data_IF_768477957730
#
_entry.id   IF_768477957730
#
_cell.length_a   1.000
_cell.length_b   1.000
_cell.length_c   1.000
_cell.angle_alpha   90.00
_cell.angle_beta   90.00
_cell.angle_gamma   90.00
#
_symmetry.space_group_name_H-M   'P 1'
#
loop_
_entity.id
_entity.type
_entity.pdbx_description
1 polymer ?
#
# COMPACT_ATOMS: atom_id res chain seq x y z
N UNK A 1 -46.98 -18.71 13.63
CA UNK A 1 -46.20 -19.03 14.43
C UNK A 1 -45.11 -19.76 14.36
N UNK A 2 -44.31 -19.29 13.45
CA UNK A 2 -43.35 -20.06 12.26
C UNK A 2 -42.71 -19.46 11.60
N UNK A 3 -42.33 -18.29 11.55
CA UNK A 3 -41.70 -17.04 10.99
C UNK A 3 -40.31 -16.78 12.48
N UNK A 4 -40.68 -16.75 13.32
CA UNK A 4 -39.71 -16.17 14.83
C UNK A 4 -38.55 -17.12 14.94
N UNK A 5 -38.58 -18.43 14.01
CA UNK A 5 -37.44 -19.42 14.37
C UNK A 5 -36.23 -19.34 13.18
N UNK A 6 -37.03 -18.85 12.35
CA UNK A 6 -35.27 -18.38 11.35
C UNK A 6 -34.76 -17.83 11.42
N UNK A 7 -34.95 -16.23 12.06
CA UNK A 7 -34.27 -15.27 12.55
C UNK A 7 -33.22 -15.37 13.33
N UNK A 8 -33.71 -16.42 14.99
CA UNK A 8 -32.51 -16.58 15.44
C UNK A 8 -31.37 -17.46 15.65
N UNK A 9 -31.86 -18.43 14.31
CA UNK A 9 -30.44 -18.99 13.60
C UNK A 9 -29.59 -18.30 12.90
N UNK A 10 -29.67 -17.07 12.70
CA UNK A 10 -29.36 -16.11 11.45
C UNK A 10 -28.35 -15.24 12.18
N UNK A 11 -29.03 -14.67 13.38
CA UNK A 11 -28.22 -13.63 14.48
C UNK A 11 -27.09 -14.31 14.82
N UNK A 12 -26.97 -15.64 15.06
CA UNK A 12 -25.99 -16.62 16.26
C UNK A 12 -25.00 -16.81 15.63
N UNK A 13 -25.01 -16.83 13.75
CA UNK A 13 -24.39 -17.72 12.97
C UNK A 13 -23.19 -16.48 12.46
N UNK A 14 -23.49 -15.45 12.42
CA UNK A 14 -22.36 -14.34 11.84
C UNK A 14 -21.48 -13.31 12.57
N UNK A 15 -21.45 -13.70 13.97
CA UNK A 15 -20.14 -13.74 14.89
C UNK A 15 -19.30 -15.14 14.37
N UNK A 16 -19.83 -16.05 14.51
CA UNK A 16 -18.81 -17.31 14.80
C UNK A 16 -18.03 -17.27 13.07
N UNK A 17 -18.88 -17.28 11.67
CA UNK A 17 -18.36 -16.64 10.72
C UNK A 17 -17.19 -15.29 11.22
N UNK A 18 -17.48 -14.41 11.07
CA UNK A 18 -16.46 -13.32 11.64
C UNK A 18 -14.90 -13.96 12.27
N UNK A 19 -15.48 -14.39 13.62
CA UNK A 19 -14.77 -14.81 14.18
C UNK A 19 -13.49 -16.05 13.82
N UNK A 20 -13.83 -16.75 13.07
CA UNK A 20 -13.28 -17.76 11.53
C UNK A 20 -12.66 -17.54 10.96
N UNK A 21 -13.32 -16.56 10.53
CA UNK A 21 -12.59 -15.69 9.16
C UNK A 21 -11.42 -14.84 9.66
N UNK A 22 -11.04 -14.38 11.30
CA UNK A 22 -10.12 -13.39 11.89
C UNK A 22 -9.37 -14.30 12.24
N UNK A 23 -9.77 -15.32 12.81
CA UNK A 23 -8.56 -16.87 13.29
C UNK A 23 -7.99 -17.29 11.96
N UNK A 24 -8.57 -17.37 10.63
CA UNK A 24 -7.89 -18.22 9.31
C UNK A 24 -6.99 -16.78 9.28
N UNK A 25 -7.50 -15.26 9.10
CA UNK A 25 -6.86 -14.29 8.68
C UNK A 25 -5.32 -14.16 9.97
N UNK A 26 -5.17 -14.23 11.14
CA UNK A 26 -4.20 -14.67 11.96
C UNK A 26 -3.91 -15.02 11.68
N UNK A 27 -3.82 -17.07 11.66
CA UNK A 27 -2.88 -17.96 11.03
C UNK A 27 -2.48 -17.79 9.90
N UNK A 28 -2.75 -17.08 8.93
CA UNK A 28 -2.34 -16.80 7.86
C UNK A 28 -1.47 -16.16 8.00
N UNK A 29 -1.78 -15.16 8.54
CA UNK A 29 -0.73 -13.91 9.01
C UNK A 29 0.54 -14.64 10.08
N UNK A 30 0.30 -15.20 10.79
CA UNK A 30 1.48 -15.96 11.37
C UNK A 30 1.86 -16.94 10.71
N UNK A 31 1.47 -17.85 9.86
CA UNK A 31 1.84 -18.67 9.21
C UNK A 31 2.99 -18.16 7.93
N UNK A 32 2.34 -16.86 7.64
CA UNK A 32 3.22 -16.11 6.16
C UNK A 32 4.41 -15.13 7.08
N UNK A 33 4.24 -14.97 8.71
CA UNK A 33 5.41 -13.97 9.31
C UNK A 33 6.75 -15.73 9.74
N UNK A 34 5.91 -16.53 9.56
CA UNK A 34 7.00 -18.06 9.92
C UNK A 34 7.57 -18.57 8.47
N UNK A 35 6.68 -18.13 7.24
CA UNK A 35 7.53 -18.36 6.12
C UNK A 35 8.51 -17.52 5.57
N UNK A 36 7.99 -15.92 5.97
CA UNK A 36 9.18 -14.74 5.72
C UNK A 36 10.58 -15.16 6.67
N UNK A 37 10.50 -15.39 7.86
CA UNK A 37 11.69 -16.14 9.12
C UNK A 37 12.12 -17.33 8.16
N UNK A 38 11.63 -18.12 7.95
CA UNK A 38 12.21 -19.24 7.43
C UNK A 38 12.91 -19.37 6.25
N UNK A 39 12.50 -18.67 5.45
CA UNK A 39 12.75 -17.54 3.67
C UNK A 39 14.09 -17.05 3.65
N UNK A 40 14.11 -15.73 5.11
CA UNK A 40 15.17 -15.45 5.62
C UNK A 40 16.67 -16.10 6.12
N UNK A 41 15.98 -16.79 7.10
CA UNK A 41 16.92 -18.48 7.36
C UNK A 41 17.35 -19.01 6.57
N UNK A 42 16.57 -19.66 5.20
CA UNK A 42 17.02 -20.16 4.94
C UNK A 42 18.07 -19.81 3.49
N UNK A 43 18.00 -17.93 3.43
CA UNK A 43 18.57 -17.16 2.46
C UNK A 43 19.83 -16.99 3.05
N UNK A 44 19.64 -16.89 4.18
CA UNK A 44 21.33 -16.78 5.32
C UNK A 44 22.05 -17.99 5.40
N UNK A 45 21.42 -19.19 5.81
CA UNK A 45 21.94 -20.65 5.23
C UNK A 45 22.87 -20.79 3.88
N UNK A 46 21.35 -20.40 3.11
CA UNK A 46 22.36 -20.83 1.47
C UNK A 46 23.42 -20.00 1.17
N UNK A 47 23.55 -18.52 1.83
CA UNK A 47 24.77 -18.08 1.38
C UNK A 47 25.83 -18.06 2.51
N UNK A 48 25.42 -18.24 3.99
CA UNK A 48 26.32 -18.81 4.89
C UNK A 48 27.37 -20.75 3.70
N UNK A 49 26.26 -21.53 3.68
CA UNK A 49 26.15 -22.08 2.42
C UNK A 49 27.50 -21.92 1.22
N UNK A 50 26.88 -20.73 0.67
CA UNK A 50 28.08 -20.14 -0.76
C UNK A 50 29.16 -19.97 -0.20
N UNK A 51 29.37 -19.31 0.88
CA UNK A 51 30.57 -18.72 1.31
C UNK A 51 31.38 -19.66 2.28
N UNK A 52 30.93 -21.27 2.73
CA UNK A 52 31.83 -22.02 3.16
C UNK A 52 32.00 -22.85 1.59
N UNK A 53 31.47 -23.17 0.46
CA UNK A 53 31.85 -23.31 -0.47
C UNK A 53 32.77 -22.62 -1.35
N UNK A 54 32.60 -21.19 -0.98
CA UNK A 54 33.52 -20.24 -1.85
C UNK A 54 34.94 -20.68 -1.24
N UNK A 55 35.02 -20.93 0.37
CA UNK A 55 36.26 -20.78 1.50
C UNK A 55 36.83 -22.16 1.14
N UNK A 56 35.88 -23.58 0.95
CA UNK A 56 36.35 -24.36 0.88
C UNK A 56 37.25 -24.86 -0.59
N UNK A 57 36.67 -24.32 -1.93
CA UNK A 57 37.39 -23.58 -2.97
C UNK A 57 38.58 -22.96 -2.78
N UNK A 58 38.61 -22.27 -2.15
CA UNK A 58 39.87 -21.23 -1.92
C UNK A 58 41.33 -22.07 -0.62
N UNK A 59 40.68 -23.35 0.17
CA UNK A 59 41.58 -23.58 0.92
C UNK A 59 41.93 -25.14 0.86
N UNK A 60 43.27 -25.26 -0.60
CA UNK A 60 44.21 -26.03 -0.44
C UNK A 60 45.41 -25.50 0.13
N UNK A 61 45.36 -24.43 0.83
CA UNK A 61 46.62 -24.17 1.69
C UNK A 61 45.72 -23.39 2.99
N UNK A 62 46.39 -24.28 3.71
CA UNK A 62 46.46 -24.18 5.81
C UNK A 62 46.81 -22.38 5.99
N UNK A 63 45.69 -21.53 5.67
CA UNK A 63 45.66 -20.20 6.66
C UNK A 63 44.88 -20.17 7.18
N UNK A 64 44.95 -19.51 8.92
CA UNK A 64 43.90 -18.73 9.50
C UNK A 64 42.44 -17.70 8.42
N UNK A 65 41.65 -17.75 9.00
CA UNK A 65 40.88 -17.40 8.57
C UNK A 65 40.69 -15.65 8.88
N UNK A 66 40.97 -14.97 7.56
CA UNK A 66 41.27 -13.61 7.51
C UNK A 66 40.09 -12.53 8.00
N UNK A 67 40.15 -11.48 8.87
CA UNK A 67 39.18 -11.32 9.30
C UNK A 67 39.24 -9.47 9.06
N UNK A 68 39.50 -9.24 7.57
CA UNK A 68 39.66 -7.89 7.16
C UNK A 68 38.82 -7.81 6.09
N UNK A 69 37.50 -8.44 6.20
CA UNK A 69 36.53 -8.50 5.11
C UNK A 69 35.09 -7.78 5.55
N UNK A 70 34.97 -8.36 6.99
CA UNK A 70 33.78 -7.62 7.41
C UNK A 70 34.32 -6.50 8.11
N UNK A 71 34.79 -5.53 8.03
CA UNK A 71 35.12 -3.76 8.53
C UNK A 71 34.76 -3.01 7.61
N UNK A 72 35.07 -3.71 6.16
CA UNK A 72 34.91 -3.00 4.89
C UNK A 72 33.50 -2.82 4.18
N UNK A 73 32.25 -4.05 4.77
CA UNK A 73 31.07 -3.96 4.68
C UNK A 73 29.76 -2.87 5.23
N UNK A 74 30.30 -2.15 6.48
CA UNK A 74 29.85 -1.32 7.21
C UNK A 74 29.82 -0.38 6.81
N UNK A 75 28.45 1.19 6.46
CA UNK A 75 28.45 1.70 5.71
C UNK A 75 29.28 2.92 6.42
N UNK A 76 29.66 3.85 5.62
CA UNK A 76 30.70 4.95 6.05
C UNK A 76 30.19 6.00 6.81
N UNK A 77 28.99 6.11 7.99
CA UNK A 77 28.55 7.10 8.39
C UNK A 77 29.19 6.52 10.27
N UNK A 78 30.07 5.84 10.15
CA UNK A 78 30.64 5.62 11.68
C UNK A 78 32.03 6.52 11.57
N UNK A 79 32.27 7.44 10.99
CA UNK A 79 33.30 8.02 11.38
C UNK A 79 33.95 8.53 12.63
N UNK A 80 32.98 8.35 13.84
CA UNK A 80 33.10 8.63 15.04
C UNK A 80 33.77 7.32 15.75
N UNK A 81 33.75 5.90 15.20
CA UNK A 81 34.07 5.27 16.02
C UNK A 81 35.42 4.23 15.78
N UNK A 82 36.18 4.16 17.03
CA UNK A 82 37.63 3.60 17.01
C UNK A 82 37.11 2.39 16.39
N UNK A 83 38.59 1.71 15.49
CA UNK A 83 38.85 -0.02 15.44
C UNK A 83 38.07 -0.93 16.68
N UNK A 84 38.35 -0.34 18.06
CA UNK A 84 38.22 -1.28 19.02
C UNK A 84 36.67 -1.12 19.11
N UNK A 85 36.00 0.46 18.77
CA UNK A 85 34.75 0.32 18.93
C UNK A 85 34.10 -1.15 17.91
N UNK A 86 34.62 -0.71 16.79
CA UNK A 86 33.41 -1.66 15.93
C UNK A 86 34.10 -2.89 16.19
N UNK A 87 35.25 -3.45 16.77
CA UNK A 87 35.75 -5.15 17.38
C UNK A 87 34.15 -5.39 18.43
N UNK A 88 34.41 -4.31 19.20
CA UNK A 88 33.25 -4.42 20.13
C UNK A 88 31.97 -4.87 19.74
N UNK A 89 31.23 -3.71 18.77
CA UNK A 89 30.14 -4.00 18.28
C UNK A 89 29.89 -5.52 17.37
N UNK A 90 30.53 -5.93 16.53
CA UNK A 90 30.69 -7.10 15.86
C UNK A 90 30.81 -8.63 16.97
N UNK A 91 31.70 -7.84 18.26
CA UNK A 91 31.52 -9.62 19.45
C UNK A 91 29.92 -9.43 20.07
N UNK A 92 29.61 -8.08 20.66
CA UNK A 92 28.47 -8.02 20.57
C UNK A 92 26.97 -8.52 20.30
N UNK A 93 26.97 -8.18 18.89
CA UNK A 93 26.12 -9.05 17.48
C UNK A 93 26.41 -10.61 17.54
N UNK A 94 27.26 -10.72 17.62
CA UNK A 94 27.80 -12.36 17.38
C UNK A 94 27.42 -12.61 18.69
N UNK A 95 27.64 -11.89 19.73
CA UNK A 95 26.96 -12.64 21.37
C UNK A 95 25.54 -12.90 21.39
N UNK A 96 24.93 -12.04 20.84
CA UNK A 96 23.78 -11.61 20.96
C UNK A 96 22.85 -12.77 20.11
N UNK A 97 23.44 -13.06 19.05
CA UNK A 97 22.90 -13.78 17.74
C UNK A 97 23.19 -15.41 18.15
N UNK A 98 24.58 -16.09 18.76
CA UNK A 98 24.91 -16.86 19.72
C UNK A 98 23.24 -17.32 20.51
N UNK A 99 23.10 -16.16 21.73
CA UNK A 99 22.16 -16.24 22.25
C UNK A 99 20.76 -16.45 22.14
N UNK A 100 20.35 -15.66 20.82
CA UNK A 100 19.63 -16.34 20.23
C UNK A 100 18.71 -17.73 19.73
N UNK A 101 20.42 -18.13 18.44
CA UNK A 101 20.79 -19.34 18.44
C UNK A 101 20.58 -20.54 19.05
N UNK A 102 21.40 -20.38 20.58
CA UNK A 102 22.23 -21.34 20.91
C UNK A 102 21.44 -22.02 22.67
N UNK A 103 19.97 -21.74 22.99
CA UNK A 103 19.73 -22.36 23.63
C UNK A 103 18.35 -23.53 23.76
N UNK A 104 17.65 -23.32 22.84
CA UNK A 104 16.83 -24.40 22.41
C UNK A 104 17.88 -25.66 21.49
N UNK A 105 17.40 -26.74 22.32
CA UNK A 105 18.28 -27.54 20.98
C UNK A 105 17.35 -27.54 19.77
N UNK A 106 18.19 -27.74 19.02
CA UNK A 106 17.55 -27.41 17.82
C UNK A 106 16.55 -28.41 17.55
N UNK A 107 15.31 -28.00 17.79
CA UNK A 107 14.49 -29.05 17.58
C UNK A 107 14.68 -30.45 16.64
N UNK A 108 14.87 -29.98 15.50
CA UNK A 108 15.39 -31.38 14.94
C UNK A 108 16.18 -32.45 15.31
N UNK A 109 17.39 -31.75 16.55
CA UNK A 109 18.38 -32.40 16.74
C UNK A 109 17.67 -33.30 17.85
N UNK A 110 16.63 -33.14 18.65
CA UNK A 110 15.62 -34.10 19.57
C UNK A 110 14.77 -34.87 19.01
N UNK A 111 15.18 -35.03 17.60
CA UNK A 111 14.47 -35.82 16.26
C UNK A 111 15.28 -37.33 16.23
N UNK A 112 14.77 -38.64 16.37
CA UNK A 112 15.21 -39.49 15.90
C UNK A 112 15.52 -39.01 14.50
N UNK A 113 16.71 -40.46 14.36
CA UNK A 113 17.63 -40.45 12.68
C UNK A 113 16.56 -40.60 11.66
N UNK A 114 15.54 -41.21 12.17
CA UNK A 114 15.00 -41.69 10.74
C UNK A 114 13.72 -40.30 10.43
N UNK A 115 13.40 -39.81 11.53
CA UNK A 115 12.56 -38.46 11.66
C UNK A 115 13.05 -36.91 11.04
N UNK A 116 14.94 -37.00 11.16
CA UNK A 116 15.32 -36.20 10.66
C UNK A 116 15.47 -36.49 9.09
N UNK A 117 15.48 -37.43 8.96
CA UNK A 117 15.44 -37.96 7.44
C UNK A 117 14.22 -37.51 6.68
N UNK A 118 13.46 -37.95 7.13
CA UNK A 118 11.87 -37.76 6.31
C UNK A 118 11.81 -36.05 5.96
N UNK A 119 12.11 -35.44 7.62
CA UNK A 119 12.27 -33.82 7.71
C UNK A 119 13.08 -33.36 6.42
N UNK A 120 14.35 -34.11 6.41
CA UNK A 120 14.91 -33.57 5.12
C UNK A 120 14.42 -34.42 3.33
N UNK A 121 13.78 -35.20 3.40
CA UNK A 121 12.75 -35.13 2.34
C UNK A 121 11.74 -34.21 1.70
N UNK A 122 11.00 -33.58 3.26
CA UNK A 122 9.83 -33.06 3.20
C UNK A 122 10.49 -31.27 2.57
N UNK A 123 12.00 -31.20 3.44
CA UNK A 123 12.53 -29.92 2.90
C UNK A 123 13.01 -29.71 1.32
N UNK A 124 13.40 -30.46 0.60
CA UNK A 124 13.58 -31.24 -0.77
C UNK A 124 12.27 -30.72 -1.59
N UNK A 125 11.34 -31.23 -0.81
CA UNK A 125 9.96 -31.21 -1.60
C UNK A 125 9.62 -29.69 -1.50
N UNK A 126 9.71 -28.88 -0.23
CA UNK A 126 9.43 -28.07 -0.88
C UNK A 126 9.97 -26.82 -1.01
N UNK A 127 11.49 -27.03 -1.60
CA UNK A 127 12.42 -26.15 -2.27
C UNK A 127 11.65 -26.59 -3.41
N UNK A 128 11.26 -27.60 -4.21
CA UNK A 128 11.13 -27.89 -5.60
C UNK A 128 9.60 -27.27 -5.70
N UNK A 129 8.49 -27.16 -4.87
CA UNK A 129 7.14 -26.15 -4.79
C UNK A 129 7.56 -25.10 -5.13
N UNK A 130 8.93 -24.13 -4.03
CA UNK A 130 8.93 -22.87 -4.04
C UNK A 130 9.69 -22.42 -5.60
N UNK A 131 10.71 -23.76 -6.10
CA UNK A 131 10.43 -23.68 -7.71
C UNK A 131 9.90 -23.26 -8.77
N UNK A 132 8.83 -24.06 -8.37
CA UNK A 132 7.31 -23.99 -9.56
C UNK A 132 6.51 -22.66 -8.82
N UNK A 133 6.70 -22.40 -7.58
CA UNK A 133 6.11 -21.01 -7.33
C UNK A 133 6.50 -20.07 -8.01
N UNK A 134 8.05 -19.48 -8.13
CA UNK A 134 9.06 -19.03 -8.44
C UNK A 134 8.06 -19.11 -10.14
N UNK A 135 8.41 -19.42 -10.96
CA UNK A 135 7.82 -19.99 -12.57
C UNK A 135 6.75 -18.90 -12.70
N UNK A 136 5.51 -19.69 -11.58
CA UNK A 136 4.08 -19.20 -11.72
C UNK A 136 4.37 -17.83 -11.83
N UNK A 137 4.96 -17.30 -10.41
CA UNK A 137 4.89 -15.61 -10.13
C UNK A 137 5.53 -14.56 -11.48
N UNK A 138 6.39 -15.61 -11.95
CA UNK A 138 7.31 -15.21 -13.13
C UNK A 138 6.26 -15.17 -14.37
N UNK A 139 5.41 -15.90 -14.81
CA UNK A 139 4.25 -16.27 -16.09
C UNK A 139 2.82 -14.83 -15.63
N UNK A 140 2.87 -15.02 -14.49
CA UNK A 140 1.81 -14.08 -14.52
C UNK A 140 2.49 -12.54 -14.07
N UNK A 141 3.32 -12.40 -14.03
CA UNK A 141 3.85 -11.17 -14.32
C UNK A 141 4.11 -10.26 -15.64
N UNK A 142 4.27 -11.30 -16.29
CA UNK A 142 4.76 -11.24 -18.15
C UNK A 142 3.16 -11.01 -18.62
N UNK A 143 2.25 -12.03 -18.13
CA UNK A 143 0.74 -11.92 -18.03
C UNK A 143 0.24 -10.51 -17.93
N UNK A 144 0.69 -10.08 -16.70
CA UNK A 144 0.03 -8.90 -16.37
C UNK A 144 0.44 -7.63 -17.04
N UNK A 145 1.91 -7.71 -17.63
CA UNK A 145 2.44 -6.68 -18.13
C UNK A 145 1.94 -7.08 -19.61
N UNK A 146 1.60 -8.08 -20.19
CA UNK A 146 0.61 -7.81 -21.67
C UNK A 146 -0.25 -6.99 -21.68
N UNK A 147 -1.16 -7.48 -20.46
CA UNK A 147 -2.58 -7.11 -20.44
C UNK A 147 -2.57 -5.85 -20.04
N UNK A 148 -1.86 -5.09 -19.17
CA UNK A 148 -1.48 -3.57 -18.84
C UNK A 148 -1.37 -3.12 -20.04
N UNK A 149 -0.78 -3.44 -21.13
CA UNK A 149 -0.53 -2.75 -22.34
C UNK A 149 -1.31 -2.53 -23.24
N UNK A 150 -2.79 -3.75 -23.52
CA UNK A 150 -3.63 -3.82 -24.35
C UNK A 150 -4.73 -3.07 -23.44
N UNK A 151 -4.71 -2.47 -22.06
CA UNK A 151 -5.57 -1.51 -21.30
C UNK A 151 -5.33 -0.54 -21.91
N UNK A 152 -3.69 -0.18 -21.63
CA UNK A 152 -3.51 1.73 -21.89
C UNK A 152 -4.07 2.39 -23.29
N UNK A 153 -4.42 1.66 -24.79
CA UNK A 153 -5.21 2.23 -25.29
C UNK A 153 -6.70 2.62 -25.41
N UNK A 154 -7.41 1.66 -24.89
CA UNK A 154 -8.73 1.98 -23.60
C UNK A 154 -8.45 3.02 -23.30
N UNK A 155 -8.06 2.67 -21.55
CA UNK A 155 -7.72 4.07 -20.77
C UNK A 155 -6.97 4.94 -21.94
N UNK A 156 -6.21 5.24 -22.59
CA UNK A 156 -5.90 6.75 -23.37
C UNK A 156 -7.58 7.58 -24.29
N UNK A 157 -8.12 6.43 -24.77
CA UNK A 157 -9.40 7.09 -25.88
C UNK A 157 -10.47 7.18 -24.26
N UNK A 158 -10.75 6.45 -23.00
CA UNK A 158 -11.59 6.94 -21.82
C UNK A 158 -11.14 8.63 -21.69
N UNK A 159 -9.73 8.78 -21.39
CA UNK A 159 -9.20 10.15 -20.98
C UNK A 159 -9.60 11.24 -22.10
N UNK A 160 -9.75 10.52 -23.40
CA UNK A 160 -9.61 11.63 -24.84
C UNK A 160 -11.55 12.13 -24.45
N UNK A 161 -12.36 11.02 -24.18
CA UNK A 161 -13.68 11.24 -23.98
C UNK A 161 -14.29 12.07 -23.19
N UNK A 162 -13.48 11.55 -21.34
CA UNK A 162 -14.05 12.27 -20.35
C UNK A 162 -13.85 13.75 -20.62
N UNK A 163 -12.50 14.41 -20.95
CA UNK A 163 -12.04 15.40 -21.34
C UNK A 163 -12.52 16.50 -22.42
N UNK A 164 -13.53 15.44 -23.32
CA UNK A 164 -13.61 16.35 -24.81
C UNK A 164 -12.70 16.68 -25.96
N UNK A 165 -11.85 15.69 -25.53
CA UNK A 165 -10.78 16.09 -26.81
C UNK A 165 -11.21 15.24 -27.99
N UNK A 166 -12.04 14.38 -28.21
CA UNK A 166 -12.65 13.19 -29.26
C UNK A 166 -14.00 13.55 -29.23
N UNK A 167 -14.75 14.38 -30.71
CA UNK A 167 -16.32 13.87 -31.13
C UNK A 167 -16.70 12.33 -30.62
N UNK A 168 -17.44 12.28 -29.89
CA UNK A 168 -18.04 10.35 -30.02
C UNK A 168 -18.92 10.20 -31.26
N UNK A 169 -18.72 9.14 -32.19
CA UNK A 169 -19.44 8.36 -33.49
C UNK A 169 -21.38 8.45 -32.46
N UNK A 170 -22.24 9.29 -32.72
CA UNK A 170 -23.59 8.74 -32.43
C UNK A 170 -23.82 10.08 -31.30
N UNK A 171 -23.38 10.97 -30.87
CA UNK A 171 -23.70 11.90 -30.22
C UNK A 171 -24.07 13.12 -31.33
N UNK A 172 -24.98 13.11 -31.73
CA UNK A 172 -25.46 13.80 -32.87
C UNK A 172 -26.70 15.01 -31.55
N UNK A 173 -26.29 16.11 -31.88
CA UNK A 173 -27.12 17.42 -31.29
C UNK A 173 -28.58 17.57 -31.29
N UNK A 174 -28.91 16.14 -31.44
CA UNK A 174 -30.33 16.13 -31.74
C UNK A 174 -31.42 16.43 -30.35
N UNK A 175 -30.89 16.08 -29.17
CA UNK A 175 -31.17 16.49 -28.28
C UNK A 175 -31.91 17.58 -26.90
N UNK A 176 -31.33 18.74 -27.86
CA UNK A 176 -31.44 20.39 -27.42
C UNK A 176 -33.10 20.61 -27.53
N UNK A 177 -33.99 20.21 -26.60
CA UNK A 177 -35.04 20.34 -26.22
C UNK A 177 -35.28 21.07 -24.87
N UNK A 178 -34.59 21.73 -24.21
CA UNK A 178 -35.05 22.27 -22.93
C UNK A 178 -34.39 23.63 -22.86
N UNK A 179 -34.94 24.75 -23.23
CA UNK A 179 -35.51 25.76 -23.01
C UNK A 179 -35.29 26.44 -21.63
N UNK A 180 -34.08 27.65 -21.45
CA UNK A 180 -33.97 28.67 -20.48
C UNK A 180 -33.26 28.61 -19.73
N UNK A 181 -31.86 29.71 -19.78
CA UNK A 181 -31.10 29.95 -18.74
C UNK A 181 -30.10 29.24 -18.48
N UNK A 182 -29.00 29.73 -18.95
CA UNK A 182 -27.61 30.36 -18.39
C UNK A 182 -26.58 30.09 -19.25
N UNK A 183 -25.68 30.99 -19.69
CA UNK A 183 -24.63 30.82 -20.62
C UNK A 183 -23.25 29.57 -20.37
N UNK A 184 -23.51 28.29 -20.42
CA UNK A 184 -22.74 27.78 -20.47
C UNK A 184 -21.86 27.52 -21.55
N UNK A 185 -20.76 28.03 -21.63
CA UNK A 185 -19.29 27.44 -22.36
C UNK A 185 -19.61 25.95 -22.89
N UNK A 186 -19.88 25.74 -23.79
CA UNK A 186 -20.42 24.42 -24.42
C UNK A 186 -19.25 23.35 -23.29
N UNK A 187 -20.25 22.40 -22.54
CA UNK A 187 -19.76 20.99 -21.87
C UNK A 187 -18.90 20.17 -22.21
N UNK A 188 -17.55 20.58 -22.51
CA UNK A 188 -16.40 19.39 -23.27
C UNK A 188 -16.14 18.43 -22.30
N UNK A 189 -16.73 17.20 -23.02
CA UNK A 189 -16.57 16.03 -21.90
C UNK A 189 -17.63 15.67 -21.20
N UNK A 190 -17.15 14.69 -20.07
CA UNK A 190 -17.71 14.29 -18.93
C UNK A 190 -17.38 15.03 -17.59
N UNK A 191 -18.13 16.14 -17.51
CA UNK A 191 -18.16 17.04 -16.04
C UNK A 191 -17.58 15.61 -14.76
N UNK A 192 -16.87 15.96 -13.55
CA UNK A 192 -16.66 15.48 -12.61
C UNK A 192 -16.90 13.86 -12.42
N UNK A 193 -16.40 13.32 -14.13
CA UNK A 193 -16.36 11.96 -13.86
C UNK A 193 -15.27 11.26 -12.89
N UNK A 194 -14.54 11.81 -12.33
CA UNK A 194 -13.58 10.74 -10.95
C UNK A 194 -14.21 11.49 -9.91
N UNK A 195 -14.53 12.59 -9.91
CA UNK A 195 -14.68 12.69 -8.37
C UNK A 195 -16.64 11.89 -8.12
N UNK A 196 -16.95 12.00 -9.52
CA UNK A 196 -17.80 10.99 -9.11
C UNK A 196 -18.07 9.62 -8.37
N UNK A 197 -17.16 9.08 -9.84
CA UNK A 197 -16.75 7.79 -9.72
C UNK A 197 -16.23 7.32 -8.39
N UNK A 198 -15.50 8.11 -7.82
CA UNK A 198 -14.89 8.48 -6.93
C UNK A 198 -15.72 8.23 -5.62
N UNK A 199 -16.46 9.28 -5.43
CA UNK A 199 -17.55 9.38 -4.20
C UNK A 199 -18.99 7.90 -4.43
N UNK A 200 -18.97 7.35 -5.56
CA UNK A 200 -20.00 5.81 -5.29
C UNK A 200 -19.20 5.14 -5.12
N UNK A 201 -18.05 5.02 -4.39
CA UNK A 201 -17.31 3.79 -3.34
C UNK A 201 -17.18 4.18 -2.25
N UNK A 202 -17.77 3.19 -1.80
CA UNK A 202 -17.67 3.47 -0.13
C UNK A 202 -16.38 3.96 0.37
N UNK A 203 -15.12 3.09 0.43
CA UNK A 203 -14.07 3.73 0.98
C UNK A 203 -13.96 4.95 0.52
N UNK A 204 -13.51 5.47 -0.64
CA UNK A 204 -13.28 6.25 -1.12
C UNK A 204 -14.51 7.71 -0.49
N UNK A 205 -15.89 7.63 -0.73
CA UNK A 205 -16.71 8.36 0.05
C UNK A 205 -16.69 9.37 0.89
N UNK A 206 -16.05 8.09 2.23
CA UNK A 206 -15.43 8.57 3.49
C UNK A 206 -14.05 9.22 3.44
N UNK A 207 -13.29 9.10 2.72
CA UNK A 207 -12.28 10.03 2.97
C UNK A 207 -12.64 11.36 1.83
N UNK A 208 -13.51 11.61 1.19
CA UNK A 208 -13.54 12.57 0.50
C UNK A 208 -14.85 14.10 1.52
N UNK A 209 -14.22 15.00 1.60
CA UNK A 209 -14.92 15.72 2.15
C UNK A 209 -15.63 16.69 1.28
N UNK A 210 -16.54 17.55 1.88
CA UNK A 210 -17.42 18.67 0.89
C UNK A 210 -16.68 19.93 -0.06
N UNK A 211 -15.40 20.03 1.46
CA UNK A 211 -14.14 20.82 0.84
C UNK A 211 -13.19 19.97 0.08
N UNK A 212 -13.52 19.40 -0.18
CA UNK A 212 -12.41 18.29 -1.50
C UNK A 212 -12.75 18.11 -2.33
N UNK A 213 -14.18 18.17 -2.65
CA UNK A 213 -14.89 18.61 -3.90
C UNK A 213 -14.53 19.30 -5.18
N UNK A 214 -14.13 20.91 -5.06
CA UNK A 214 -14.08 21.92 -5.29
C UNK A 214 -12.83 21.65 -5.81
N UNK A 215 -11.90 21.12 -5.50
CA UNK A 215 -9.98 20.46 -5.92
C UNK A 215 -9.97 19.19 -6.92
N UNK A 216 -11.29 18.31 -6.18
CA UNK A 216 -11.50 17.41 -7.20
C UNK A 216 -11.94 16.84 -8.41
N UNK A 217 -13.05 17.87 -8.92
CA UNK A 217 -13.34 18.72 -9.54
C UNK A 217 -12.48 18.87 -11.27
N UNK A 218 -11.24 19.15 -10.82
CA UNK A 218 -10.24 19.57 -11.67
C UNK A 218 -9.54 18.12 -12.10
N UNK A 219 -9.68 16.72 -11.25
CA UNK A 219 -9.03 15.43 -11.65
C UNK A 219 -9.71 15.33 -13.09
N UNK A 220 -8.48 15.36 -14.20
CA UNK A 220 -8.98 14.76 -15.59
C UNK A 220 -8.68 13.50 -15.71
N UNK A 221 -7.50 12.45 -15.08
CA UNK A 221 -7.47 11.35 -14.75
C UNK A 221 -6.55 10.56 -13.86
N UNK A 222 -6.78 9.77 -13.61
CA UNK A 222 -6.11 8.55 -12.40
C UNK A 222 -5.77 7.39 -13.43
N UNK A 223 -4.32 7.13 -13.01
CA UNK A 223 -3.73 6.10 -13.30
C UNK A 223 -2.52 5.56 -12.27
N UNK A 224 -2.55 3.90 -12.56
CA UNK A 224 -1.13 3.60 -12.04
C UNK A 224 -0.69 3.40 -13.10
N UNK A 225 0.47 2.62 -12.24
CA UNK A 225 1.83 2.06 -13.06
C UNK A 225 2.80 0.89 -11.88
N UNK A 226 3.18 -0.34 -12.09
CA UNK A 226 4.45 -0.60 -11.57
C UNK A 226 5.62 -0.01 -11.34
N UNK A 227 6.24 -0.43 -9.82
CA UNK A 227 7.67 0.39 -10.15
C UNK A 227 8.49 -0.45 -10.61
N UNK A 228 9.18 0.51 -11.30
CA UNK A 228 10.51 -0.61 -12.34
C UNK A 228 11.52 -0.59 -11.18
N UNK A 229 12.37 -2.07 -11.09
CA UNK A 229 12.85 -2.25 -10.27
C UNK A 229 12.55 -2.75 -8.94
N UNK A 230 11.63 -2.04 -8.17
CA UNK A 230 11.17 -2.84 -6.74
C UNK A 230 9.10 -2.96 -7.28
N UNK A 231 9.15 -4.14 -5.92
CA UNK A 231 7.89 -4.28 -5.90
C UNK A 231 6.94 -3.37 -5.50
N UNK A 232 5.77 -3.71 -5.99
CA UNK A 232 4.76 -2.47 -5.34
C UNK A 232 3.94 -1.67 -6.72
N UNK A 233 3.33 -0.53 -6.86
CA UNK A 233 2.76 0.33 -7.82
C UNK A 233 2.67 2.01 -6.54
N UNK A 234 2.54 2.78 -8.21
CA UNK A 234 2.84 3.98 -8.07
C UNK A 234 1.24 4.40 -8.75
N UNK A 235 0.11 5.28 -7.94
CA UNK A 235 -0.43 5.89 -8.53
C UNK A 235 -0.47 7.77 -8.52
N UNK A 236 -0.96 7.53 -9.91
CA UNK A 236 -0.88 9.50 -10.59
C UNK A 236 -2.39 10.26 -10.63
N UNK A 237 -2.29 10.96 -10.13
CA UNK A 237 -4.01 11.68 -10.45
C UNK A 237 -3.47 12.96 -11.15
N UNK A 238 -4.12 13.52 -12.04
CA UNK A 238 -3.71 14.22 -12.95
C UNK A 238 -4.88 15.28 -12.50
N UNK A 239 -4.39 16.43 -12.52
CA UNK A 239 -5.27 17.54 -12.39
C UNK A 239 -5.03 18.83 -13.47
N UNK A 240 -6.13 19.22 -13.50
CA UNK A 240 -5.77 20.30 -14.86
C UNK A 240 -5.53 21.90 -13.52
N UNK A 241 -4.99 22.98 -14.10
CA UNK A 241 -5.19 24.03 -13.55
C UNK A 241 -5.99 24.46 -12.59
N UNK A 242 -5.85 24.29 -10.99
CA UNK A 242 -7.30 24.82 -9.98
C UNK A 242 -6.76 25.61 -9.11
N UNK A 243 -7.97 26.45 -8.64
CA UNK A 243 -7.12 27.31 -7.32
C UNK A 243 -6.73 26.78 -6.03
N UNK A 244 -6.83 25.53 -6.08
CA UNK A 244 -6.16 25.05 -4.59
C UNK A 244 -4.56 24.70 -4.28
N UNK A 245 -4.07 23.89 -5.28
CA UNK A 245 -3.04 23.76 -5.27
C UNK A 245 -1.76 23.78 -6.89
N UNK A 246 -1.00 24.03 -6.72
CA UNK A 246 0.38 24.59 -8.38
C UNK A 246 0.76 23.19 -8.77
N UNK A 247 0.12 21.66 -7.89
CA UNK A 247 0.69 20.55 -8.89
C UNK A 247 -0.10 20.03 -10.13
N UNK A 248 0.23 19.45 -11.08
CA UNK A 248 -0.57 19.24 -12.10
C UNK A 248 -0.63 17.41 -12.34
N UNK A 249 0.72 16.89 -11.22
CA UNK A 249 0.28 15.45 -10.54
C UNK A 249 0.04 15.19 -9.50
N UNK A 250 -0.67 14.41 -8.63
CA UNK A 250 -0.35 13.88 -7.05
C UNK A 250 -0.16 12.60 -7.50
N UNK A 251 0.88 12.17 -6.53
CA UNK A 251 1.21 10.61 -6.81
C UNK A 251 1.45 10.01 -5.79
N UNK A 252 1.25 8.78 -5.12
CA UNK A 252 0.95 7.80 -3.91
C UNK A 252 2.18 6.85 -4.70
N UNK A 253 2.89 6.48 -3.73
CA UNK A 253 3.70 4.98 -4.27
C UNK A 253 3.94 4.24 -2.97
N UNK A 254 3.36 2.86 -3.13
CA UNK A 254 3.57 1.70 -2.31
C UNK A 254 4.64 0.89 -2.50
N UNK A 255 5.49 0.68 -1.81
CA UNK A 255 6.82 0.12 -1.93
C UNK A 255 6.51 -1.52 -1.34
N UNK A 256 7.01 -2.32 -1.81
CA UNK A 256 6.15 -3.51 -1.08
C UNK A 256 7.21 -4.62 -0.82
N UNK A 257 7.29 -5.48 -0.01
CA UNK A 257 8.07 -6.17 0.66
C UNK A 257 7.35 -7.40 -0.16
N UNK A 258 6.46 -8.19 -0.09
CA UNK A 258 5.22 -8.96 -0.74
C UNK A 258 4.37 -8.56 -1.86
N UNK A 259 4.42 -8.35 -2.86
CA UNK A 259 2.96 -7.90 -3.61
C UNK A 259 1.73 -9.34 -2.97
N UNK A 260 1.81 -10.26 -2.78
CA UNK A 260 0.99 -11.42 -3.14
C UNK A 260 0.62 -11.35 -1.27
N UNK A 261 1.26 -11.55 -0.70
CA UNK A 261 1.01 -11.52 0.61
C UNK A 261 0.36 -9.61 1.57
N UNK A 262 1.01 -8.79 0.36
CA UNK A 262 0.41 -7.23 0.76
C UNK A 262 0.98 -6.66 1.78
N UNK A 263 2.52 -6.79 2.13
CA UNK A 263 3.71 -6.38 2.69
C UNK A 263 3.86 -5.30 2.35
N UNK A 264 3.47 -4.26 2.98
CA UNK A 264 3.69 -2.76 2.69
C UNK A 264 4.85 -2.88 3.04
N UNK A 265 6.55 -2.44 2.44
CA UNK A 265 7.44 -1.74 3.15
C UNK A 265 7.69 -0.38 3.88
N UNK A 266 6.97 0.60 2.38
CA UNK A 266 6.57 2.07 2.75
C UNK A 266 6.01 2.49 1.61
N UNK A 267 4.97 3.60 2.37
CA UNK A 267 3.93 4.72 1.31
C UNK A 267 5.09 6.01 1.61
N UNK A 268 4.83 6.42 0.07
CA UNK A 268 5.41 8.01 -0.12
C UNK A 268 4.97 8.58 -1.15
N UNK A 269 3.73 9.90 -0.33
CA UNK A 269 3.32 10.78 -1.28
C UNK A 269 3.92 11.90 -1.83
N UNK A 270 3.04 12.58 -2.64
CA UNK A 270 3.53 13.82 -3.30
C UNK A 270 3.01 14.69 -2.22
N UNK A 271 3.80 15.83 -1.96
CA UNK A 271 4.05 17.35 -1.15
C UNK A 271 2.83 18.05 -1.91
N UNK A 272 2.11 18.50 -1.50
CA UNK A 272 1.07 19.57 -2.42
C UNK A 272 1.30 20.76 -2.00
N UNK A 273 1.32 21.36 -2.65
CA UNK A 273 1.58 22.73 -2.91
C UNK A 273 0.86 23.74 -3.01
N UNK A 274 0.15 24.24 -1.66
CA UNK A 274 -1.23 24.66 -1.63
C UNK A 274 -1.09 26.47 -1.67
N UNK A 275 -2.11 26.83 -2.53
CA UNK A 275 -2.05 28.41 -2.75
C UNK A 275 -2.23 29.13 -1.20
N UNK A 276 -2.06 30.12 -1.16
CA UNK A 276 -2.23 30.45 0.08
C UNK A 276 -3.85 30.51 0.86
N UNK A 277 -4.21 29.92 2.13
CA UNK A 277 -5.77 30.06 2.65
C UNK A 277 -6.15 28.85 2.02
N UNK A 278 -5.84 28.12 0.78
CA UNK A 278 -6.10 26.64 0.30
C UNK A 278 -5.86 25.38 0.51
N UNK A 279 -5.14 25.48 1.90
CA UNK A 279 -4.83 23.96 2.19
C UNK A 279 -6.10 23.52 2.78
N UNK A 280 -6.57 22.39 2.26
CA UNK A 280 -7.76 21.42 2.58
C UNK A 280 -7.76 20.40 3.72
N UNK A 281 -6.47 20.29 3.98
CA UNK A 281 -5.57 19.76 5.19
C UNK A 281 -6.04 20.20 6.49
N UNK A 282 -6.08 21.74 5.99
CA UNK A 282 -5.83 22.43 7.92
C UNK A 282 -7.55 23.73 7.65
N UNK A 283 -7.69 23.42 8.87
CA UNK A 283 -8.20 24.63 9.31
C UNK A 283 -7.77 25.95 9.87
N UNK A 284 -7.93 27.01 9.86
CA UNK A 284 -7.52 28.15 10.55
C UNK A 284 -8.32 28.58 11.16
N UNK A 285 -8.25 28.36 12.84
CA UNK A 285 -9.07 29.11 13.67
C UNK A 285 -7.96 30.28 14.03
N UNK A 286 -9.19 31.47 13.65
CA UNK A 286 -8.80 32.82 14.12
C UNK A 286 -9.49 33.40 15.80
N UNK A 287 -8.32 33.58 17.01
CA UNK A 287 -8.78 33.78 18.40
C UNK A 287 -9.28 35.30 18.19
N UNK A 288 -10.59 35.57 18.39
CA UNK A 288 -10.79 37.26 18.53
C UNK A 288 -9.87 37.67 19.83
N UNK A 289 -9.01 38.53 19.60
CA UNK A 289 -8.21 39.48 20.30
C UNK A 289 -9.51 39.38 21.87
N UNK A 290 -8.49 39.26 22.95
CA UNK A 290 -9.34 39.63 24.44
C UNK A 290 -9.41 40.85 24.43
N UNK A 291 -10.51 41.60 24.65
CA UNK A 291 -11.43 42.82 24.34
C UNK A 291 -10.41 43.64 26.24
N UNK A 292 -9.56 44.03 26.05
CA UNK A 292 -9.07 44.63 27.30
C UNK A 292 -7.41 45.13 27.62
N UNK A 293 -6.62 44.81 26.38
CA UNK A 293 -5.50 45.05 26.46
C UNK A 293 -4.84 46.11 25.53
N UNK A 294 -3.99 47.35 26.76
CA UNK A 294 -3.88 48.58 25.79
C UNK A 294 -2.99 48.60 24.69
N UNK A 295 -2.69 47.27 23.66
CA UNK A 295 -2.06 47.23 22.56
C UNK A 295 -2.25 46.45 21.80
N UNK A 296 -3.05 46.70 20.35
CA UNK A 296 -3.01 45.93 19.50
C UNK A 296 -2.32 44.56 18.98
N UNK A 297 -2.64 43.84 19.84
CA UNK A 297 -2.16 42.15 19.41
C UNK A 297 -2.54 41.81 18.47
N UNK A 298 -1.25 41.36 17.10
CA UNK A 298 -2.31 40.58 16.11
C UNK A 298 -3.03 39.62 16.40
N UNK A 299 -4.19 38.80 15.73
CA UNK A 299 -4.75 38.15 15.61
C UNK A 299 -4.23 36.88 15.75
N UNK A 300 -3.87 36.00 17.21
CA UNK A 300 -3.04 34.24 16.32
C UNK A 300 -3.95 33.72 16.03
N UNK A 301 -3.49 33.31 14.61
CA UNK A 301 -4.03 31.85 13.66
C UNK A 301 -3.41 30.62 14.33
N UNK A 302 -4.25 29.94 14.90
CA UNK A 302 -4.24 28.86 15.10
C UNK A 302 -4.34 27.66 14.22
N UNK A 303 -3.45 26.90 13.42
CA UNK A 303 -3.70 25.73 12.33
C UNK A 303 -4.29 24.19 13.10
N UNK A 304 -5.55 24.19 12.45
CA UNK A 304 -5.71 22.70 13.20
C UNK A 304 -5.81 21.49 11.88
N UNK A 305 -5.06 20.29 12.29
CA UNK A 305 -5.32 19.58 10.87
C UNK A 305 -6.77 19.06 11.03
N UNK A 306 -7.17 18.77 9.58
CA UNK A 306 -8.81 18.31 9.37
C UNK A 306 -8.67 17.16 8.24
N UNK A 307 -9.66 16.27 8.70
CA UNK A 307 -9.95 15.03 7.54
C UNK A 307 -10.31 15.65 6.32
N UNK A 308 -9.72 15.11 5.17
CA UNK A 308 -9.42 15.97 3.97
C UNK A 308 -8.55 14.52 3.21
N UNK A 309 -9.39 14.32 1.80
CA UNK A 309 -9.02 13.62 0.72
C UNK A 309 -7.27 13.34 0.90
N UNK A 310 -6.92 14.84 0.89
CA UNK A 310 -5.51 14.85 -0.26
C UNK A 310 -4.36 14.63 1.21
N UNK A 311 -5.47 14.02 2.12
CA UNK A 311 -4.22 13.74 3.73
C UNK A 311 -3.95 12.10 3.17
N UNK A 312 -4.28 11.66 2.36
CA UNK A 312 -3.57 11.10 1.28
C UNK A 312 -2.23 10.70 0.95
N UNK A 313 -2.24 11.92 0.45
CA UNK A 313 -0.86 12.15 -0.23
C UNK A 313 0.33 12.54 1.05
N UNK A 314 -0.18 12.80 2.54
CA UNK A 314 0.65 12.62 3.39
C UNK A 314 0.75 11.05 3.99
N UNK A 315 1.04 10.17 3.97
CA UNK A 315 1.09 8.64 4.52
C UNK A 315 1.59 9.02 6.11
N UNK A 316 1.45 7.82 6.91
CA UNK A 316 1.70 7.63 7.78
C UNK A 316 2.90 7.15 7.76
N UNK A 317 4.24 7.77 8.87
CA UNK A 317 5.63 6.91 8.98
C UNK A 317 5.68 6.32 9.94
N UNK A 318 6.77 5.57 9.57
CA UNK A 318 7.32 4.59 10.71
C UNK A 318 8.33 4.85 11.27
N UNK A 319 8.05 5.25 12.66
CA UNK A 319 9.35 5.86 13.32
C UNK A 319 10.60 4.78 13.15
N UNK A 320 11.88 5.34 13.18
CA UNK A 320 13.17 4.71 12.77
C UNK A 320 13.47 3.95 14.32
N UNK A 321 12.92 4.76 15.31
CA UNK A 321 13.29 3.76 16.63
C UNK A 321 11.85 2.88 17.24
N UNK A 322 11.78 1.91 17.47
CA UNK A 322 11.01 0.83 17.84
C UNK A 322 10.81 0.63 19.23
N UNK A 323 11.82 1.52 20.01
CA UNK A 323 11.84 0.72 21.29
C UNK A 323 11.14 2.70 21.80
N UNK A 324 10.74 2.94 21.40
CA UNK A 324 9.81 4.21 21.72
C UNK A 324 8.17 4.35 21.90
N UNK A 325 7.75 3.35 20.83
CA UNK A 325 6.43 3.10 20.99
C UNK A 325 5.63 2.12 21.67
N UNK A 326 4.76 2.73 22.28
CA UNK A 326 4.15 1.57 23.05
C UNK A 326 3.37 0.68 22.48
N UNK A 327 2.67 -0.09 22.71
CA UNK A 327 1.93 -1.25 21.61
C UNK A 327 0.84 -0.52 21.36
N UNK A 328 -0.53 0.12 21.97
CA UNK A 328 -1.44 1.25 22.05
C UNK A 328 -0.95 1.77 20.50
N UNK A 329 -0.11 2.38 20.32
CA UNK A 329 0.73 3.52 19.26
C UNK A 329 0.70 2.68 18.21
N UNK A 330 1.19 1.48 18.05
CA UNK A 330 1.92 0.86 17.01
C UNK A 330 0.82 0.36 16.45
N UNK A 331 -0.49 -0.33 17.10
CA UNK A 331 -1.30 -0.90 16.99
C UNK A 331 -2.03 0.41 15.71
N UNK A 332 -2.38 1.35 16.61
CA UNK A 332 -2.83 2.53 15.74
C UNK A 332 -2.16 2.66 14.72
N UNK A 333 -0.80 3.00 13.89
CA UNK A 333 -0.08 3.32 13.32
C UNK A 333 -0.56 2.20 12.30
N UNK A 334 -0.27 0.93 12.79
CA UNK A 334 -0.50 -0.36 11.82
C UNK A 334 -2.04 -0.24 10.83
N UNK A 335 -3.08 0.43 12.13
CA UNK A 335 -4.61 0.51 11.49
C UNK A 335 -4.25 1.87 10.38
N UNK A 336 -3.52 2.60 10.67
CA UNK A 336 -3.46 3.86 9.52
C UNK A 336 -3.03 3.02 8.24
N UNK A 337 -1.82 2.74 8.34
CA UNK A 337 -1.19 2.32 7.45
C UNK A 337 -1.83 1.15 6.46
N UNK A 338 -3.02 0.19 6.93
CA UNK A 338 -3.52 -0.61 6.66
C UNK A 338 -4.70 -0.01 5.47
N UNK A 339 -5.38 1.15 6.66
CA UNK A 339 -6.40 1.55 6.01
C UNK A 339 -6.24 2.64 4.23
N UNK A 340 -4.79 3.41 4.58
CA UNK A 340 -3.58 4.10 3.76
C UNK A 340 -4.14 3.53 2.61
N UNK A 341 -3.27 1.87 2.55
CA UNK A 341 -3.25 0.90 1.80
C UNK A 341 -4.66 0.68 0.74
N UNK A 342 -5.72 0.29 1.76
CA UNK A 342 -7.09 0.19 1.25
C UNK A 342 -7.49 1.03 0.19
N UNK A 343 -7.24 2.82 0.59
CA UNK A 343 -7.37 3.57 0.15
C UNK A 343 -6.77 3.43 -1.78
N UNK A 344 -5.53 3.53 -1.39
CA UNK A 344 -4.40 2.96 -2.33
C UNK A 344 -4.86 1.95 -3.55
N UNK A 345 -5.24 0.44 -3.01
CA UNK A 345 -5.84 -0.67 -3.72
C UNK A 345 -7.51 -0.49 -4.22
N UNK A 346 -8.11 -0.12 -3.70
CA UNK A 346 -9.31 0.58 -3.75
C UNK A 346 -9.25 1.46 -5.08
N UNK A 347 -8.32 2.50 -5.44
CA UNK A 347 -8.23 3.30 -6.78
C UNK A 347 -7.63 2.27 -7.50
N UNK A 348 -6.54 1.58 -6.93
CA UNK A 348 -5.58 0.58 -8.28
C UNK A 348 -6.68 -0.62 -8.86
N UNK A 349 -7.26 -1.09 -8.38
CA UNK A 349 -8.25 -1.88 -8.96
C UNK A 349 -9.53 -2.64 -9.12
N UNK A 350 -10.21 -1.43 -8.02
CA UNK A 350 -11.81 -1.03 -8.51
C UNK A 350 -12.15 0.14 -9.78
N UNK A 351 -11.56 1.27 -8.88
CA UNK A 351 -12.05 2.65 -9.43
C UNK A 351 -11.27 3.14 -11.22
N UNK A 352 -10.21 2.49 -11.36
CA UNK A 352 -9.51 2.68 -12.65
C UNK A 352 -9.93 1.66 -13.60
N UNK A 353 -10.26 0.27 -13.08
CA UNK A 353 -10.42 -1.00 -14.01
C UNK A 353 -12.07 -0.67 -14.38
N UNK A 354 -12.85 0.12 -13.72
CA UNK A 354 -14.12 -0.07 -13.58
C UNK A 354 -14.62 1.72 -13.58
N UNK A 355 -13.97 2.56 -13.86
CA UNK A 355 -14.31 3.91 -13.75
C UNK A 355 -15.78 4.51 -13.75
N UNK A 356 -16.24 3.69 -15.27
CA UNK A 356 -17.66 3.81 -16.26
C UNK A 356 -18.71 3.68 -15.06
N UNK A 357 -18.05 2.46 -14.65
CA UNK A 357 -19.26 1.48 -13.62
C UNK A 357 -19.58 2.40 -12.79
N UNK A 358 -18.63 2.60 -12.04
CA UNK A 358 -18.41 3.64 -10.51
C UNK A 358 -19.16 5.14 -11.08
N UNK A 359 -18.87 5.52 -11.99
CA UNK A 359 -19.66 7.08 -12.48
C UNK A 359 -21.36 6.45 -12.93
N UNK A 360 -21.97 5.69 -13.31
CA UNK A 360 -22.81 5.10 -13.80
C UNK A 360 -23.26 4.32 -12.73
N UNK A 361 -23.37 4.17 -11.59
CA UNK A 361 -23.75 3.47 -10.34
C UNK A 361 -24.53 4.62 -10.13
N UNK A 362 -25.79 3.79 -11.29
CA UNK A 362 -27.44 4.83 -10.50
C UNK A 362 -27.57 4.09 -8.90
N UNK A 363 -27.55 5.27 -7.76
CA UNK A 363 -28.08 4.75 -6.48
C UNK A 363 -28.70 3.74 -6.14
N UNK A 364 -28.67 2.33 -6.61
CA UNK A 364 -29.26 1.27 -6.85
C UNK A 364 -28.34 0.21 -6.69
N UNK A 365 -29.34 -0.11 -5.67
CA UNK A 365 -28.79 -1.95 -4.42
C UNK A 365 -29.11 -2.99 -5.61
N UNK A 366 -28.31 -2.97 -6.53
CA UNK A 366 -28.96 -4.35 -7.80
C UNK A 366 -28.10 -4.41 -8.49
N UNK A 367 -26.53 -4.75 -8.21
CA UNK A 367 -26.00 -5.71 -8.78
C UNK A 367 -25.02 -6.74 -8.15
N UNK A 368 -26.04 -7.94 -7.78
CA UNK A 368 -25.35 -9.16 -7.41
C UNK A 368 -24.91 -9.57 -8.02
N UNK A 369 -23.77 -9.82 -8.07
CA UNK A 369 -22.79 -11.18 -8.64
C UNK A 369 -23.53 -11.87 -9.60
N UNK A 370 -23.42 -11.57 -11.09
CA UNK A 370 -23.35 -12.60 -11.81
C UNK A 370 -21.80 -13.29 -12.01
N UNK A 371 -21.57 -14.40 -11.28
CA UNK A 371 -20.34 -15.16 -11.39
C UNK A 371 -20.04 -15.22 -13.01
N UNK A 372 -19.13 -15.57 -13.37
CA UNK A 372 -18.99 -15.31 -15.14
C UNK A 372 -18.45 -17.02 -15.30
N UNK A 373 -19.03 -17.71 -14.85
CA UNK A 373 -18.92 -19.39 -14.96
C UNK A 373 -19.86 -20.61 -15.07
N UNK A 374 -21.11 -19.79 -14.61
CA UNK A 374 -22.29 -20.24 -15.35
C UNK A 374 -22.45 -20.48 -16.47
N UNK A 375 -22.14 -21.58 -17.23
CA UNK A 375 -23.06 -21.69 -18.24
C UNK A 375 -24.57 -22.21 -18.35
#
# INVERSE_FOLDING_TARGET
MEFDHLEQGLITVVPIFERLDLLITQETQERARLLEQRKTQYSREKNSIALGRSIAMSSNQEDQFNMADLSSALPSATSAFTDEDRAGLVNVLKNKLENLTGKHPDFLDTLSSKVRQRVGVLKDLQSRYDELEAKYLEEKAELEAKYMKLYEPLYSKRYEIVNGLTEVEGVSDDNLVDKENNESKGDKGVPNFWLTAMKSNEVLADEISESDEGALQYLKDVKWSRITGAKGFKLELFFDPNPYFKNSVLSKTYEMINEEEHILEKAIGTKIEWYPGKNLTQKVLRKKAKKGSRSPKPPITKTEDCESFFNFFNPPQIPDDEDDMDEDTAEQLQNQMEHDYDIGSTIRDKIIPHAVSWFTVKRSDEFEHKNPYEV
#
